data_IF_072368196016
#
_entry.id   IF_072368196016
#
_cell.length_a   1.000
_cell.length_b   1.000
_cell.length_c   1.000
_cell.angle_alpha   90.00
_cell.angle_beta   90.00
_cell.angle_gamma   90.00
#
_symmetry.space_group_name_H-M   'P 1'
#
loop_
_entity.id
_entity.type
_entity.pdbx_description
1 polymer ?
#
# COMPACT_ATOMS: atom_id res chain seq x y z
N UNK A 1 0.62 0.42 2.23
CA UNK A 1 -0.54 0.52 1.51
C UNK A 1 -1.73 0.05 2.37
N UNK A 2 -2.35 0.86 2.46
CA UNK A 2 -3.67 0.61 2.67
C UNK A 2 -4.86 0.34 1.87
N UNK A 3 -5.99 -0.77 1.52
CA UNK A 3 -6.34 -0.82 0.50
C UNK A 3 -7.69 -1.44 1.36
N UNK A 4 -9.14 -1.40 0.47
CA UNK A 4 -10.43 -1.42 0.96
C UNK A 4 -11.69 -2.28 -0.84
N UNK A 5 -12.21 -2.29 -0.78
CA UNK A 5 -12.98 -2.77 -1.47
C UNK A 5 -13.27 -1.90 -3.02
N UNK A 6 -13.02 -0.39 -2.46
CA UNK A 6 -13.08 0.59 -3.26
C UNK A 6 -12.06 1.53 -3.84
N UNK A 7 -10.95 1.15 -2.93
CA UNK A 7 -9.92 2.52 -2.86
C UNK A 7 -8.58 1.85 -2.34
N UNK A 8 -7.86 2.51 -2.69
CA UNK A 8 -6.39 2.26 -1.86
C UNK A 8 -5.70 3.81 -1.63
N UNK A 9 -4.89 3.70 -0.71
CA UNK A 9 -4.06 5.01 -0.30
C UNK A 9 -2.64 4.76 0.49
N UNK A 10 -1.94 5.40 0.33
CA UNK A 10 -0.36 4.92 1.25
C UNK A 10 -0.76 6.15 2.62
N UNK A 11 -0.33 5.31 3.40
CA UNK A 11 -0.37 5.46 4.90
C UNK A 11 1.03 5.37 5.82
N UNK A 12 1.42 6.69 6.09
CA UNK A 12 2.55 7.04 6.84
C UNK A 12 2.82 7.88 7.81
N UNK A 13 3.33 7.87 9.05
CA UNK A 13 2.95 9.04 9.93
C UNK A 13 1.24 9.20 10.01
N UNK A 14 0.51 8.65 10.28
CA UNK A 14 -0.79 9.11 10.09
C UNK A 14 -1.41 9.80 9.05
N UNK A 15 -0.49 9.78 7.92
CA UNK A 15 -0.87 10.76 6.70
C UNK A 15 -1.57 9.95 5.61
N UNK A 16 -2.57 10.34 5.34
CA UNK A 16 -3.33 9.27 4.12
C UNK A 16 -2.95 10.22 2.92
N UNK A 17 -2.48 9.97 1.78
CA UNK A 17 -1.69 10.67 0.64
C UNK A 17 -2.08 9.36 -1.10
N UNK A 18 -2.34 9.83 -1.77
CA UNK A 18 -2.21 8.83 -3.18
C UNK A 18 -3.36 7.80 -3.05
N UNK A 19 -4.76 8.82 -2.59
CA UNK A 19 -5.49 8.20 -2.79
C UNK A 19 -6.09 7.40 -4.23
N UNK A 20 -6.08 6.22 -4.44
CA UNK A 20 -6.53 5.19 -5.72
C UNK A 20 -7.43 4.74 -6.16
N UNK A 21 -8.57 5.55 -6.67
CA UNK A 21 -9.73 4.08 -7.07
C UNK A 21 -9.50 2.51 -7.89
N UNK A 22 -10.11 2.06 -7.30
CA UNK A 22 -9.97 0.28 -8.16
C UNK A 22 -9.43 -0.39 -6.38
N UNK A 23 -10.20 -1.11 -5.73
CA UNK A 23 -10.02 -1.42 -4.94
C UNK A 23 -9.50 -3.21 -4.57
N UNK A 24 -9.71 -3.94 -3.85
CA UNK A 24 -9.51 -5.46 -4.20
C UNK A 24 -10.35 -6.30 -3.74
N UNK A 25 -11.09 -7.37 -4.09
CA UNK A 25 -11.84 -8.39 -3.89
C UNK A 25 -11.13 -9.86 -3.76
N UNK A 26 -11.97 -10.94 -2.86
CA UNK A 26 -11.71 -12.01 -3.01
C UNK A 26 -11.21 -12.60 -3.92
N UNK A 27 -9.71 -13.52 -3.88
CA UNK A 27 -9.35 -13.71 -4.96
C UNK A 27 -8.32 -12.59 -5.81
N UNK A 28 -8.23 -11.37 -5.33
CA UNK A 28 -7.25 -10.39 -6.26
C UNK A 28 -6.15 -11.16 -5.18
N UNK A 29 -4.98 -10.63 -6.46
CA UNK A 29 -3.38 -10.23 -6.47
C UNK A 29 -3.10 -9.32 -5.98
N UNK A 30 -2.48 -8.82 -4.68
CA UNK A 30 -1.38 -7.64 -4.41
C UNK A 30 -0.17 -7.63 -5.06
N UNK A 31 0.70 -7.01 -5.79
CA UNK A 31 1.83 -7.06 -6.10
C UNK A 31 3.24 -6.47 -5.33
N UNK A 32 3.82 -6.25 -5.05
CA UNK A 32 4.90 -5.23 -4.10
C UNK A 32 6.30 -5.43 -4.81
N UNK A 33 6.37 -4.45 -5.30
CA UNK A 33 8.01 -4.10 -6.11
C UNK A 33 8.71 -3.46 -5.05
N UNK A 34 10.14 -4.13 -4.45
CA UNK A 34 11.31 -3.55 -4.01
C UNK A 34 12.48 -3.13 -4.87
N UNK A 35 12.42 -2.15 -5.41
CA UNK A 35 13.67 -1.78 -5.79
C UNK A 35 14.86 -1.38 -5.73
N UNK A 36 15.36 -2.31 -5.25
CA UNK A 36 17.20 -2.12 -4.17
C UNK A 36 17.98 -0.81 -5.27
N UNK A 37 17.74 -0.92 -6.73
CA UNK A 37 18.56 -0.27 -7.81
C UNK A 37 17.90 1.34 -7.49
N UNK A 38 16.66 1.35 -7.13
CA UNK A 38 16.18 2.55 -7.38
C UNK A 38 15.60 3.38 -5.85
N UNK A 39 15.93 2.14 -5.19
CA UNK A 39 15.56 2.29 -3.85
C UNK A 39 14.13 2.97 -3.21
N UNK A 40 13.07 2.31 -4.47
CA UNK A 40 11.49 2.66 -4.03
C UNK A 40 11.06 1.09 -3.95
N UNK A 41 9.62 1.30 -3.15
CA UNK A 41 8.75 0.79 -3.04
C UNK A 41 7.59 0.74 -3.87
N UNK A 42 6.83 0.17 -4.94
CA UNK A 42 5.41 0.62 -5.43
C UNK A 42 4.55 -1.19 -4.91
N UNK A 43 3.14 -1.10 -5.47
CA UNK A 43 2.28 -1.76 -5.23
C UNK A 43 1.78 -1.66 -6.46
N UNK A 44 0.75 -2.87 -6.55
CA UNK A 44 0.08 -3.48 -7.54
C UNK A 44 -1.28 -4.56 -7.04
N UNK A 45 -2.25 -4.29 -8.21
CA UNK A 45 -3.72 -4.83 -8.12
C UNK A 45 -4.10 -5.36 -9.55
N UNK A 46 -3.93 -6.66 -9.50
CA UNK A 46 -3.96 -7.40 -11.09
C UNK A 46 -2.50 -6.81 -12.12
N UNK A 47 -1.60 -6.44 -11.40
CA UNK A 47 -0.38 -6.12 -12.58
C UNK A 47 -0.59 -4.34 -13.05
N UNK A 48 -1.92 -3.83 -12.15
CA UNK A 48 -2.31 -2.51 -12.57
C UNK A 48 -1.55 -1.32 -11.41
N UNK A 49 -0.11 -0.55 -10.99
CA UNK A 49 -0.05 0.33 -10.32
C UNK A 49 -1.42 0.96 -9.62
N UNK A 50 -1.37 0.60 -8.17
CA UNK A 50 -2.17 1.72 -7.26
C UNK A 50 -0.97 2.82 -7.09
N UNK A 51 -1.72 3.92 -7.37
CA UNK A 51 -0.50 4.95 -7.52
C UNK A 51 0.82 5.48 -8.08
N UNK A 52 1.54 6.50 -7.69
CA UNK A 52 3.14 6.56 -7.83
C UNK A 52 3.78 5.33 -6.99
N UNK A 53 5.19 6.04 -6.94
CA UNK A 53 5.87 5.03 -6.05
C UNK A 53 5.47 5.81 -4.46
N UNK A 54 5.28 4.80 -3.73
CA UNK A 54 5.05 4.85 -2.23
C UNK A 54 5.88 5.39 -1.14
N UNK A 55 7.29 4.62 -1.58
CA UNK A 55 8.54 5.24 -1.11
C UNK A 55 9.86 5.76 -1.98
N UNK A 56 10.00 6.42 -1.32
CA UNK A 56 11.86 6.43 -2.42
C UNK A 56 12.83 6.76 -1.61
N UNK A 57 14.13 6.59 -1.95
CA UNK A 57 15.03 6.76 -1.35
C UNK A 57 15.40 6.17 -0.19
N UNK A 58 15.03 4.56 0.00
CA UNK A 58 15.31 3.68 0.69
C UNK A 58 16.27 3.20 1.08
N UNK A 59 17.21 3.80 2.04
CA UNK A 59 18.66 3.42 2.48
C UNK A 59 18.60 2.75 3.53
N UNK A 60 19.40 1.40 3.87
CA UNK A 60 18.98 0.68 5.00
C UNK A 60 17.81 -0.61 5.14
N UNK A 61 18.14 -1.02 6.12
CA UNK A 61 17.36 -2.50 6.46
C UNK A 61 15.96 -1.85 7.24
N UNK A 62 14.64 -1.10 6.64
CA UNK A 62 13.69 -1.11 7.54
C UNK A 62 12.78 -1.83 7.91
N UNK A 63 12.82 -3.11 8.68
CA UNK A 63 11.04 -3.39 8.67
C UNK A 63 10.67 -2.71 10.04
N UNK A 64 9.39 -2.10 9.57
CA UNK A 64 8.29 -1.68 10.62
C UNK A 64 7.22 -2.51 10.51
N UNK A 65 7.10 -3.30 11.27
CA UNK A 65 5.24 -4.21 11.54
C UNK A 65 4.59 -3.22 12.46
N UNK A 66 3.52 -2.55 12.34
CA UNK A 66 2.32 -1.95 12.81
C UNK A 66 1.12 -2.72 12.00
N UNK A 67 0.70 -3.58 13.26
CA UNK A 67 -0.79 -4.21 12.38
C UNK A 67 -1.14 -3.37 13.72
N UNK A 68 -2.87 -2.43 13.55
CA UNK A 68 -3.46 -2.08 13.93
C UNK A 68 -4.91 -2.74 13.54
N UNK A 69 -5.17 -3.66 13.83
CA UNK A 69 -6.46 -4.42 13.81
C UNK A 69 -7.74 -3.55 14.67
N UNK A 70 -8.18 -2.74 13.36
CA UNK A 70 -9.37 -2.06 14.74
C UNK A 70 -10.45 -2.14 13.41
N UNK A 71 -11.56 -3.43 13.52
CA UNK A 71 -12.42 -3.76 13.17
C UNK A 71 -13.43 -3.04 13.76
N UNK A 72 -14.19 -2.23 14.00
CA UNK A 72 -15.58 -1.84 15.08
C UNK A 72 -16.58 -1.28 13.75
N UNK A 73 -17.36 -2.35 13.32
CA UNK A 73 -18.58 -2.02 12.71
C UNK A 73 -19.80 -1.93 13.88
N UNK A 74 -20.44 -0.50 13.90
CA UNK A 74 -21.43 0.14 13.95
C UNK A 74 -22.37 -0.52 13.34
N UNK A 75 -23.70 -1.02 13.83
CA UNK A 75 -24.91 -1.14 12.92
C UNK A 75 -25.74 0.23 12.69
#
# INVERSE_FOLDING_TARGET
MYIDEHRSWFLHMDEHTNRTEGGIRSGSTVGVLLDLNQHTLSYFVEDVPQGPVAFDNMHGVSFRRSASTGMSRSR
#
